data_IF_488012366026
#
_entry.id   IF_488012366026
#
_cell.length_a   1.000
_cell.length_b   1.000
_cell.length_c   1.000
_cell.angle_alpha   90.00
_cell.angle_beta   90.00
_cell.angle_gamma   90.00
#
_symmetry.space_group_name_H-M   'P 1'
#
loop_
_entity.id
_entity.type
_entity.pdbx_description
1 polymer ?
#
# COMPACT_ATOMS: atom_id res chain seq x y z
N UNK A 1 -4.19 -2.84 -8.30
CA UNK A 1 -4.82 -2.94 -7.50
C UNK A 1 -4.69 -4.42 -7.04
N UNK A 2 -3.67 -4.62 -6.27
CA UNK A 2 -3.19 -6.43 -6.03
C UNK A 2 -3.72 -6.87 -4.72
N UNK A 3 -3.73 -8.45 -4.87
CA UNK A 3 -4.20 -8.66 -3.84
C UNK A 3 -3.25 -9.61 -3.70
N UNK A 4 -2.24 -8.94 -2.51
CA UNK A 4 -0.90 -9.09 -2.18
C UNK A 4 -0.69 -10.42 -1.51
N UNK A 5 0.00 -11.51 -1.43
CA UNK A 5 0.46 -12.70 -0.51
C UNK A 5 0.67 -12.56 0.65
N UNK A 6 0.65 -10.63 1.33
CA UNK A 6 1.26 -10.65 2.90
C UNK A 6 1.14 -11.98 3.66
N UNK A 7 -0.92 -11.83 3.66
CA UNK A 7 -1.37 -13.02 4.56
C UNK A 7 -1.22 -14.35 4.52
N UNK A 8 -1.47 -14.54 3.29
CA UNK A 8 -1.09 -16.22 3.26
C UNK A 8 0.03 -16.67 3.25
N UNK A 9 1.24 -16.06 3.23
CA UNK A 9 2.68 -16.34 3.29
C UNK A 9 2.58 -16.45 5.10
N UNK A 10 2.15 -15.27 5.50
CA UNK A 10 1.97 -15.11 6.84
C UNK A 10 1.69 -16.78 7.38
N UNK A 11 0.62 -16.86 6.92
CA UNK A 11 -0.35 -18.31 7.66
C UNK A 11 0.67 -19.68 7.63
N UNK A 12 1.11 -19.54 6.61
CA UNK A 12 1.89 -20.48 5.72
C UNK A 12 2.84 -20.38 6.88
N UNK A 13 3.64 -19.96 6.46
CA UNK A 13 4.82 -19.74 7.61
C UNK A 13 4.74 -20.07 9.13
N UNK A 14 3.83 -19.39 9.62
CA UNK A 14 3.35 -19.39 11.03
C UNK A 14 2.98 -20.92 11.66
N UNK A 15 2.51 -22.09 10.46
CA UNK A 15 1.74 -23.11 11.07
C UNK A 15 3.53 -23.79 10.72
N UNK A 16 4.19 -23.33 10.04
CA UNK A 16 5.62 -24.23 9.36
C UNK A 16 6.69 -24.13 10.48
N UNK A 17 6.91 -23.20 10.82
CA UNK A 17 8.07 -22.50 11.68
C UNK A 17 7.43 -21.51 13.24
N UNK A 18 6.15 -21.62 14.00
CA UNK A 18 6.28 -21.70 15.02
C UNK A 18 7.11 -20.97 16.43
N UNK A 19 6.59 -19.52 16.64
CA UNK A 19 7.70 -19.30 17.80
C UNK A 19 8.36 -18.36 16.88
N UNK A 20 8.92 -18.11 15.97
CA UNK A 20 9.78 -17.39 15.62
C UNK A 20 9.51 -16.32 14.73
N UNK A 21 9.32 -14.72 15.45
CA UNK A 21 8.83 -13.64 14.51
C UNK A 21 9.55 -13.04 13.32
N UNK A 22 10.92 -13.44 13.54
CA UNK A 22 12.22 -13.03 12.36
C UNK A 22 12.04 -13.61 11.66
N UNK A 23 12.29 -15.01 11.42
CA UNK A 23 11.81 -15.82 9.99
C UNK A 23 10.63 -15.68 9.82
N UNK A 24 9.71 -15.17 10.14
CA UNK A 24 8.59 -14.71 9.89
C UNK A 24 8.35 -13.66 9.11
N UNK A 25 9.02 -12.71 9.60
CA UNK A 25 9.19 -10.87 8.97
C UNK A 25 10.25 -11.05 7.98
N UNK A 26 11.25 -11.87 7.92
CA UNK A 26 12.27 -11.96 6.79
C UNK A 26 11.40 -12.72 5.50
N UNK A 27 11.00 -13.92 5.62
CA UNK A 27 9.97 -14.51 4.70
C UNK A 27 8.98 -13.65 3.48
N UNK A 28 7.88 -12.91 5.22
CA UNK A 28 6.90 -12.23 4.41
C UNK A 28 7.84 -11.09 3.62
N UNK A 29 8.61 -10.42 4.27
CA UNK A 29 9.54 -9.26 3.69
C UNK A 29 10.04 -9.83 2.11
N UNK A 30 10.28 -11.05 1.59
CA UNK A 30 10.78 -11.39 0.77
C UNK A 30 9.87 -11.91 -0.32
N UNK A 31 8.69 -12.72 0.23
CA UNK A 31 7.63 -12.91 -0.79
C UNK A 31 6.80 -11.87 -1.13
N UNK A 32 6.87 -11.15 0.13
CA UNK A 32 5.42 -9.51 -0.51
C UNK A 32 6.52 -8.35 -1.82
N UNK A 33 8.05 -8.16 -1.25
CA UNK A 33 8.41 -7.34 -2.29
C UNK A 33 8.88 -7.95 -3.46
N UNK A 34 8.65 -9.38 -3.71
CA UNK A 34 9.19 -10.32 -5.00
C UNK A 34 7.93 -9.96 -5.61
N UNK A 35 6.76 -10.50 -5.32
CA UNK A 35 5.26 -10.09 -5.72
C UNK A 35 5.13 -8.78 -6.42
N UNK A 36 5.58 -7.86 -5.59
CA UNK A 36 4.99 -6.68 -6.38
C UNK A 36 6.52 -6.27 -7.13
N UNK A 37 7.04 -6.65 -6.85
CA UNK A 37 8.13 -6.02 -7.88
C UNK A 37 7.85 -6.82 -9.38
N UNK A 38 7.43 -7.92 -9.26
CA UNK A 38 7.12 -8.48 -10.15
C UNK A 38 5.73 -8.59 -11.45
N UNK A 39 4.84 -7.78 -10.38
CA UNK A 39 3.29 -7.01 -10.79
C UNK A 39 4.16 -5.99 -11.39
N UNK A 40 4.43 -5.04 -10.86
CA UNK A 40 5.14 -3.71 -10.96
C UNK A 40 5.50 -3.78 -12.52
N UNK A 41 6.45 -4.67 -12.56
CA UNK A 41 7.37 -5.35 -13.75
C UNK A 41 6.43 -5.76 -14.98
N UNK A 42 5.26 -6.37 -14.90
CA UNK A 42 4.69 -6.68 -16.27
C UNK A 42 3.72 -6.02 -16.20
N UNK A 43 3.19 -5.09 -15.41
CA UNK A 43 2.44 -3.73 -15.24
C UNK A 43 3.11 -2.77 -16.47
N UNK A 44 4.39 -2.47 -15.97
CA UNK A 44 5.22 -1.94 -16.65
C UNK A 44 5.15 -2.06 -18.47
N UNK A 45 5.72 -3.75 -18.21
CA UNK A 45 5.76 -4.35 -19.58
C UNK A 45 4.93 -3.92 -20.50
N UNK A 46 3.13 -4.33 -19.72
CA UNK A 46 2.03 -4.03 -20.74
C UNK A 46 1.92 -2.48 -21.32
N UNK A 47 2.59 -1.52 -20.32
CA UNK A 47 2.18 -0.47 -20.96
C UNK A 47 3.44 0.21 -21.87
N UNK A 48 4.66 -0.12 -21.93
CA UNK A 48 5.34 -0.43 -22.53
C UNK A 48 5.18 -1.12 -23.98
N UNK A 49 4.49 -1.84 -24.27
CA UNK A 49 3.82 -2.74 -25.22
C UNK A 49 2.71 -1.49 -25.70
N UNK A 50 1.75 -0.85 -25.43
CA UNK A 50 1.41 0.04 -26.21
C UNK A 50 1.64 1.24 -26.50
N UNK A 51 3.12 1.88 -25.51
CA UNK A 51 4.04 3.03 -26.60
C UNK A 51 4.82 2.61 -27.35
N UNK A 52 4.89 0.84 -28.14
CA UNK A 52 5.83 0.31 -29.12
C UNK A 52 7.36 0.90 -28.23
N UNK A 53 7.41 0.78 -27.07
CA UNK A 53 8.91 0.31 -26.82
C UNK A 53 9.52 -0.75 -26.49
N UNK A 54 10.98 -0.98 -26.82
CA UNK A 54 11.34 -2.62 -27.28
C UNK A 54 11.59 -3.29 -25.86
N UNK A 55 11.22 -4.22 -25.59
CA UNK A 55 11.44 -5.16 -24.26
C UNK A 55 12.92 -4.89 -23.14
N UNK A 56 13.83 -5.04 -23.90
CA UNK A 56 15.22 -5.33 -23.69
C UNK A 56 15.60 -3.63 -23.64
N UNK A 57 15.19 -2.63 -23.98
CA UNK A 57 15.31 -1.23 -23.33
C UNK A 57 14.80 -0.72 -22.07
N UNK A 58 13.35 -1.36 -21.90
CA UNK A 58 12.80 -1.23 -20.70
C UNK A 58 13.63 -2.45 -19.40
N UNK A 59 13.96 -3.55 -20.30
CA UNK A 59 14.43 -4.41 -18.82
C UNK A 59 16.16 -3.57 -18.62
N UNK A 60 16.69 -3.34 -19.09
CA UNK A 60 18.24 -2.69 -18.43
C UNK A 60 17.74 -1.20 -18.07
N UNK A 61 16.86 -0.37 -18.73
CA UNK A 61 16.36 0.80 -17.37
C UNK A 61 15.80 0.40 -16.06
N UNK A 62 15.17 -0.31 -15.83
CA UNK A 62 14.70 -0.72 -15.26
C UNK A 62 15.45 -1.88 -14.08
N UNK A 63 16.51 -2.86 -14.51
CA UNK A 63 17.37 -2.81 -13.84
C UNK A 63 18.37 -1.97 -13.15
N UNK A 64 18.72 -1.06 -13.97
CA UNK A 64 19.68 0.11 -13.53
C UNK A 64 18.88 0.97 -12.32
N UNK A 65 17.34 1.36 -12.76
CA UNK A 65 16.48 1.99 -11.42
C UNK A 65 16.92 1.47 -10.10
N UNK A 66 16.69 0.41 -10.13
CA UNK A 66 16.32 -0.59 -9.31
C UNK A 66 17.97 -0.92 -8.21
N UNK A 67 18.85 -0.74 -9.14
CA UNK A 67 20.14 -0.85 -8.30
C UNK A 67 20.25 0.45 -7.95
N UNK A 68 20.63 2.01 -8.26
CA UNK A 68 20.57 2.84 -7.93
C UNK A 68 19.67 3.40 -6.83
N UNK A 69 18.33 2.69 -6.68
CA UNK A 69 17.06 2.71 -5.47
C UNK A 69 17.71 2.21 -4.16
N UNK A 70 18.07 0.72 -4.37
CA UNK A 70 18.46 -0.16 -3.45
C UNK A 70 20.07 0.73 -2.88
N UNK A 71 20.82 1.76 -3.24
CA UNK A 71 21.80 2.42 -2.70
C UNK A 71 21.46 3.70 -1.81
N UNK A 72 19.71 4.05 -2.55
CA UNK A 72 19.90 5.54 -1.79
C UNK A 72 18.84 5.20 -0.91
N UNK A 73 17.53 4.00 -1.19
CA UNK A 73 16.94 4.27 0.17
C UNK A 73 18.24 3.17 1.53
N UNK A 74 18.66 2.75 1.08
CA UNK A 74 19.65 2.29 2.23
C UNK A 74 20.30 3.37 2.65
N UNK A 75 21.00 3.91 2.24
CA UNK A 75 21.50 5.38 2.51
C UNK A 75 20.62 6.62 3.23
N UNK A 76 19.48 6.54 2.72
CA UNK A 76 18.62 7.44 3.54
C UNK A 76 17.84 6.94 4.87
N UNK A 77 18.16 5.25 4.97
CA UNK A 77 17.54 4.40 6.14
C UNK A 77 18.85 4.62 6.86
N UNK A 78 19.84 4.51 6.81
CA UNK A 78 20.81 4.16 7.66
C UNK A 78 21.01 6.24 8.34
N UNK A 79 20.55 7.44 7.29
CA UNK A 79 20.46 8.27 7.92
C UNK A 79 19.67 8.91 8.69
N UNK A 80 18.50 8.39 8.34
CA UNK A 80 17.14 8.95 9.50
C UNK A 80 17.61 8.25 10.72
N UNK A 81 17.70 7.26 10.59
CA UNK A 81 18.11 6.58 12.43
C UNK A 81 18.92 7.03 12.89
N UNK A 82 20.18 7.63 12.40
CA UNK A 82 21.36 7.96 13.07
C UNK A 82 20.98 9.88 13.41
N UNK A 83 20.17 10.34 12.80
CA UNK A 83 20.54 11.58 12.59
C UNK A 83 18.86 11.99 13.29
N UNK A 84 17.77 11.82 13.35
CA UNK A 84 16.43 11.87 13.93
C UNK A 84 16.57 10.63 15.35
N UNK A 85 16.67 11.92 16.61
CA UNK A 85 16.11 11.21 17.92
C UNK A 85 14.92 10.85 18.07
N UNK A 86 14.59 9.83 18.91
CA UNK A 86 13.43 9.33 18.85
C UNK A 86 12.32 8.86 18.17
N UNK A 87 13.09 8.36 17.02
CA UNK A 87 12.14 7.90 15.71
C UNK A 87 11.03 7.04 16.34
N UNK A 88 9.64 6.95 15.28
CA UNK A 88 8.78 6.04 15.89
C UNK A 88 8.12 6.38 17.06
N UNK A 89 8.45 7.27 18.24
CA UNK A 89 7.82 7.94 19.18
C UNK A 89 6.73 8.63 19.23
N UNK A 90 5.60 8.79 20.00
CA UNK A 90 4.61 9.32 20.08
C UNK A 90 4.42 10.78 19.84
N UNK A 91 5.63 11.46 20.49
CA UNK A 91 6.45 12.91 21.10
C UNK A 91 7.32 13.22 19.92
N UNK A 92 7.25 12.75 19.02
CA UNK A 92 8.44 13.11 17.77
C UNK A 92 7.93 14.53 17.55
N UNK A 93 8.88 15.45 17.48
CA UNK A 93 8.45 16.91 16.93
C UNK A 93 8.40 16.44 15.44
N UNK A 94 8.30 15.95 14.63
CA UNK A 94 8.51 16.11 13.33
C UNK A 94 7.10 14.31 12.99
N UNK A 95 6.74 14.13 13.93
CA UNK A 95 5.49 13.43 13.89
C UNK A 95 5.76 12.03 13.52
N UNK A 96 7.07 11.33 13.07
CA UNK A 96 7.20 10.34 12.15
C UNK A 96 7.17 9.45 13.81
N UNK A 97 5.82 8.43 13.31
CA UNK A 97 4.82 7.84 13.97
C UNK A 97 4.99 6.31 13.26
N UNK A 98 5.56 5.80 12.42
CA UNK A 98 5.68 4.74 11.97
C UNK A 98 4.72 3.68 11.91
N UNK A 99 3.51 4.26 11.63
CA UNK A 99 2.27 3.03 12.07
C UNK A 99 2.34 2.27 10.93
N UNK A 100 3.11 1.94 9.85
CA UNK A 100 3.24 1.34 8.70
C UNK A 100 4.01 -0.05 9.42
N UNK A 101 5.46 0.28 10.04
CA UNK A 101 6.26 -0.46 10.79
C UNK A 101 5.90 -1.10 12.04
N UNK A 102 5.09 -0.76 12.99
CA UNK A 102 4.49 -1.05 13.86
C UNK A 102 3.37 -2.20 13.64
N UNK A 103 2.72 -1.87 12.69
CA UNK A 103 1.66 -3.13 12.25
C UNK A 103 2.35 -4.36 11.75
N UNK A 104 3.35 -3.87 10.61
CA UNK A 104 4.25 -4.82 10.39
C UNK A 104 4.64 -5.68 11.72
N UNK A 105 5.24 -5.07 12.37
CA UNK A 105 5.91 -5.68 13.70
C UNK A 105 4.68 -6.23 15.02
N UNK A 106 3.49 -6.04 14.60
CA UNK A 106 2.87 -6.94 15.37
C UNK A 106 2.39 -7.92 14.53
N UNK A 107 2.52 -8.04 13.46
CA UNK A 107 1.45 -8.95 12.74
C UNK A 107 2.73 -10.00 13.23
N UNK A 108 4.02 -9.86 13.10
CA UNK A 108 4.63 -10.87 13.43
C UNK A 108 4.89 -11.43 14.56
N UNK A 109 4.66 -10.94 15.64
CA UNK A 109 3.86 -11.15 16.48
C UNK A 109 2.79 -12.31 16.61
N UNK A 110 1.62 -11.77 16.31
CA UNK A 110 0.74 -12.55 16.04
C UNK A 110 0.84 -13.64 15.77
N UNK A 111 1.65 -13.70 14.08
CA UNK A 111 1.04 -14.80 13.45
C UNK A 111 2.64 -15.44 13.32
N UNK A 112 3.51 -14.98 13.82
CA UNK A 112 4.86 -15.91 14.10
C UNK A 112 5.43 -16.69 15.48
N UNK A 113 5.01 -15.16 15.80
CA UNK A 113 5.29 -15.48 17.74
C UNK A 113 4.15 -16.54 18.51
N UNK A 114 3.31 -16.33 18.11
CA UNK A 114 2.16 -16.76 18.57
C UNK A 114 1.69 -17.57 17.75
N UNK A 115 1.48 -17.71 16.77
CA UNK A 115 1.30 -18.87 15.57
C UNK A 115 -0.37 -18.69 15.42
N UNK A 116 -1.07 -19.26 13.96
CA UNK A 116 -1.87 -19.33 13.71
C UNK A 116 -3.00 -20.34 14.68
N UNK A 117 -2.70 -21.40 14.97
CA UNK A 117 -2.77 -22.57 16.02
C UNK A 117 -3.24 -21.92 16.69
N UNK A 118 -2.61 -20.98 17.66
CA UNK A 118 -2.93 -20.51 19.07
C UNK A 118 -4.33 -19.36 19.02
N UNK A 119 -4.20 -18.75 17.57
CA UNK A 119 -5.23 -17.62 17.57
C UNK A 119 -6.27 -18.13 16.95
N UNK A 120 -6.51 -19.17 16.36
CA UNK A 120 -7.76 -19.82 15.97
C UNK A 120 -8.15 -20.37 16.23
N UNK A 121 -7.62 -21.22 17.57
CA UNK A 121 -8.32 -22.36 18.50
C UNK A 121 -8.75 -22.11 19.98
N UNK A 122 -7.64 -20.16 20.31
CA UNK A 122 -8.25 -20.53 21.52
C UNK A 122 -8.60 -18.87 21.33
N UNK A 123 -8.04 -17.81 20.81
CA UNK A 123 -8.47 -16.25 21.03
C UNK A 123 -9.42 -16.07 20.25
N UNK A 124 -9.66 -16.06 18.93
CA UNK A 124 -10.18 -15.70 17.62
C UNK A 124 -10.81 -17.08 17.07
N UNK A 125 -11.80 -17.89 17.43
CA UNK A 125 -11.90 -19.14 16.99
C UNK A 125 -13.45 -18.62 15.57
N UNK A 126 -13.82 -17.64 16.03
CA UNK A 126 -14.50 -17.07 14.63
C UNK A 126 -13.65 -16.53 13.77
N UNK A 127 -12.43 -16.40 13.36
CA UNK A 127 -11.63 -16.12 12.50
C UNK A 127 -11.47 -17.15 11.44
N UNK A 128 -11.64 -18.33 11.80
CA UNK A 128 -11.62 -19.78 10.99
C UNK A 128 -12.48 -19.02 9.45
N UNK A 129 -13.56 -18.96 10.07
CA UNK A 129 -14.72 -18.74 9.28
C UNK A 129 -14.90 -17.53 8.08
N UNK A 130 -13.68 -16.63 9.12
CA UNK A 130 -13.83 -15.49 7.99
C UNK A 130 -13.22 -15.95 6.13
N UNK A 131 -12.19 -17.36 6.20
CA UNK A 131 -11.84 -17.61 4.86
C UNK A 131 -12.90 -18.39 4.42
N UNK A 132 -13.71 -19.28 4.92
CA UNK A 132 -14.83 -19.45 4.21
C UNK A 132 -16.05 -18.89 3.63
N UNK A 133 -16.19 -17.70 4.35
CA UNK A 133 -17.12 -16.67 4.04
C UNK A 133 -16.66 -15.69 2.84
N UNK A 134 -15.60 -15.52 2.76
CA UNK A 134 -14.55 -15.09 1.75
C UNK A 134 -14.53 -15.84 0.49
N UNK A 135 -15.05 -17.17 0.64
CA UNK A 135 -15.04 -18.53 -0.81
C UNK A 135 -16.48 -18.11 -0.98
N UNK A 136 -17.39 -17.84 0.06
CA UNK A 136 -18.73 -18.28 -0.46
C UNK A 136 -19.24 -16.62 -0.94
N UNK A 137 -18.63 -15.68 -0.13
CA UNK A 137 -18.78 -14.11 -0.93
C UNK A 137 -18.95 -13.92 -2.50
N UNK A 138 -18.18 -14.41 -3.59
CA UNK A 138 -18.26 -14.50 -4.54
C UNK A 138 -19.38 -15.16 -5.16
N UNK A 139 -19.85 -15.62 -4.88
CA UNK A 139 -21.32 -16.26 -5.06
C UNK A 139 -22.46 -15.67 -5.13
N UNK A 140 -23.21 -14.79 -3.81
CA UNK A 140 -24.15 -14.06 -3.98
C UNK A 140 -23.61 -12.41 -4.45
N UNK A 141 -21.99 -12.17 -4.88
CA UNK A 141 -21.62 -10.84 -5.41
C UNK A 141 -22.21 -11.64 -7.04
N UNK A 142 -22.04 -12.59 -7.52
CA UNK A 142 -21.93 -12.89 -8.59
C UNK A 142 -23.69 -13.15 -8.74
N UNK A 143 -24.29 -14.16 -8.21
CA UNK A 143 -25.90 -14.16 -8.08
C UNK A 143 -26.56 -12.42 -8.18
N UNK A 144 -26.34 -11.20 -7.42
CA UNK A 144 -26.64 -10.26 -7.44
C UNK A 144 -26.63 -9.46 -8.78
N UNK A 145 -24.96 -9.98 -9.43
CA UNK A 145 -24.73 -9.39 -11.04
C UNK A 145 -25.88 -9.85 -12.00
N UNK A 146 -26.46 -11.20 -12.08
CA UNK A 146 -27.34 -11.75 -12.38
C UNK A 146 -28.27 -11.39 -12.82
N UNK A 147 -28.85 -11.45 -11.19
CA UNK A 147 -30.56 -11.41 -11.00
C UNK A 147 -30.67 -9.94 -10.64
N UNK A 148 -30.23 -9.31 -10.44
CA UNK A 148 -30.08 -7.82 -10.02
C UNK A 148 -30.66 -6.72 -10.42
N UNK A 149 -31.27 -5.22 -10.75
CA UNK A 149 -31.74 -4.10 -11.23
C UNK A 149 -30.54 -3.87 -11.86
N UNK A 150 -30.20 -3.84 -13.25
CA UNK A 150 -29.38 -3.26 -14.19
C UNK A 150 -29.02 -1.67 -13.72
N UNK A 151 -29.66 -0.89 -13.06
CA UNK A 151 -29.12 0.13 -12.79
C UNK A 151 -28.40 0.19 -11.41
N UNK A 152 -28.39 -0.70 -10.88
CA UNK A 152 -27.42 -0.80 -9.62
C UNK A 152 -26.24 -1.75 -9.94
N UNK A 153 -26.20 -2.69 -10.27
CA UNK A 153 -25.60 -3.86 -10.90
C UNK A 153 -24.38 -3.02 -11.32
N UNK A 154 -24.89 -2.73 -12.58
CA UNK A 154 -23.47 -1.52 -13.16
C UNK A 154 -22.53 -0.95 -12.91
N UNK A 155 -22.50 -0.42 -11.55
CA UNK A 155 -21.93 0.32 -10.15
C UNK A 155 -21.44 -0.57 -9.56
N UNK A 156 -21.87 -1.91 -9.20
CA UNK A 156 -21.31 -2.41 -7.45
C UNK A 156 -20.23 -3.33 -8.43
N UNK A 157 -19.08 -3.05 -8.11
CA UNK A 157 -17.90 -3.59 -8.12
C UNK A 157 -17.52 -4.38 -6.91
N UNK A 158 -18.02 -5.79 -6.67
CA UNK A 158 -17.72 -5.71 -5.39
C UNK A 158 -16.11 -6.11 -5.20
N UNK A 159 -15.21 -6.11 -5.73
CA UNK A 159 -13.50 -6.18 -5.61
C UNK A 159 -13.35 -4.78 -5.43
N UNK A 160 -13.44 -3.66 -5.63
CA UNK A 160 -13.01 -2.62 -4.84
C UNK A 160 -13.78 -2.01 -3.76
N UNK A 161 -14.46 -2.86 -3.09
CA UNK A 161 -15.35 -2.37 -2.06
C UNK A 161 -14.60 -3.64 -1.06
N UNK A 162 -14.21 -4.95 -1.05
CA UNK A 162 -12.97 -5.66 -0.70
C UNK A 162 -12.18 -4.81 -0.51
N UNK A 163 -11.54 -4.47 -1.19
CA UNK A 163 -9.97 -3.66 -1.72
C UNK A 163 -9.90 -2.67 -0.80
N UNK A 164 -10.88 -1.66 -0.71
CA UNK A 164 -10.50 -0.18 0.03
C UNK A 164 -10.62 -0.82 1.38
N UNK A 165 -11.10 -1.71 2.15
CA UNK A 165 -11.43 -2.49 3.66
C UNK A 165 -9.87 -2.96 3.97
N UNK A 166 -9.27 -3.54 3.27
CA UNK A 166 -7.58 -3.63 3.49
C UNK A 166 -6.27 -2.59 3.35
N UNK A 167 -7.30 -1.50 3.41
CA UNK A 167 -6.13 -0.11 3.65
C UNK A 167 -6.87 0.25 5.07
N UNK A 168 -7.82 0.01 5.63
CA UNK A 168 -8.29 0.84 6.70
C UNK A 168 -7.30 0.57 8.25
N UNK A 169 -6.58 -0.32 7.82
CA UNK A 169 -5.44 -0.56 9.10
C UNK A 169 -4.49 -0.09 8.32
N UNK A 170 -3.47 0.67 8.47
CA UNK A 170 -3.65 0.99 10.15
C UNK A 170 -3.52 2.35 10.56
N UNK A 171 -4.91 3.04 9.85
CA UNK A 171 -4.98 4.40 9.64
C UNK A 171 -6.65 4.73 10.31
N UNK A 172 -6.42 5.66 10.75
CA UNK A 172 -8.05 6.00 11.61
C UNK A 172 -9.12 6.81 10.52
N UNK A 173 -9.81 6.62 11.00
CA UNK A 173 -11.48 6.91 9.82
C UNK A 173 -11.38 8.51 9.25
N UNK A 174 -10.18 8.90 10.45
CA UNK A 174 -10.50 10.70 9.91
C UNK A 174 -9.62 10.72 8.43
N UNK A 175 -8.21 9.67 8.24
CA UNK A 175 -7.46 9.74 7.31
C UNK A 175 -8.29 9.42 5.99
N UNK A 176 -9.31 8.25 5.78
CA UNK A 176 -10.02 8.22 4.99
C UNK A 176 -10.86 9.15 4.26
N UNK A 177 -11.86 9.87 5.17
CA UNK A 177 -13.03 10.58 5.56
C UNK A 177 -12.76 11.79 4.14
N UNK A 178 -11.45 12.88 5.05
CA UNK A 178 -11.10 13.20 3.41
C UNK A 178 -11.30 13.10 2.00
N UNK A 179 -10.11 11.58 1.76
CA UNK A 179 -10.14 11.55 0.53
C UNK A 179 -11.50 10.87 0.17
N UNK A 180 -12.48 10.42 1.09
CA UNK A 180 -13.58 10.16 0.33
C UNK A 180 -14.29 11.05 -0.42
N UNK A 181 -14.46 12.64 0.81
CA UNK A 181 -15.06 14.18 -0.17
C UNK A 181 -14.37 14.13 -1.32
N UNK A 182 -13.09 14.67 -1.22
CA UNK A 182 -12.44 14.68 -2.52
C UNK A 182 -12.99 13.66 -3.64
N UNK A 183 -12.27 12.37 -3.37
CA UNK A 183 -13.24 11.15 -4.26
C UNK A 183 -14.62 11.96 -5.12
N UNK A 184 -15.50 11.89 -4.10
CA UNK A 184 -16.85 12.05 -4.11
C UNK A 184 -16.97 13.39 -5.57
N UNK A 185 -16.48 14.49 -4.80
CA UNK A 185 -16.61 15.72 -5.57
C UNK A 185 -15.45 15.65 -6.85
N UNK A 186 -14.66 14.80 -6.71
CA UNK A 186 -13.99 14.97 -8.51
C UNK A 186 -14.67 13.61 -9.34
N UNK A 187 -15.21 12.47 -8.49
CA UNK A 187 -15.51 11.56 -9.93
C UNK A 187 -17.06 11.62 -9.92
N UNK A 188 -18.17 12.42 -9.03
CA UNK A 188 -19.22 12.39 -8.73
C UNK A 188 -20.04 13.61 -9.55
N UNK A 189 -19.48 15.01 -8.92
CA UNK A 189 -19.29 16.23 -9.07
C UNK A 189 -19.07 16.79 -10.03
N UNK A 190 -17.86 16.79 -10.09
CA UNK A 190 -16.99 17.41 -11.61
C UNK A 190 -17.08 16.68 -12.84
N UNK A 191 -17.16 15.31 -12.70
CA UNK A 191 -17.61 14.47 -13.81
C UNK A 191 -18.58 14.38 -14.31
N UNK A 192 -19.87 14.77 -13.61
CA UNK A 192 -21.00 14.80 -14.09
C UNK A 192 -21.36 16.57 -14.90
N UNK A 193 -21.13 17.33 -13.84
CA UNK A 193 -21.31 18.73 -14.51
C UNK A 193 -20.22 19.41 -15.62
N UNK A 194 -18.80 18.91 -15.83
CA UNK A 194 -17.83 19.47 -16.59
C UNK A 194 -17.11 17.77 -17.31
N UNK A 195 -17.50 17.28 -17.91
CA UNK A 195 -16.89 16.19 -18.91
C UNK A 195 -15.61 16.59 -19.18
N UNK A 196 -15.85 17.68 -19.76
CA UNK A 196 -14.36 18.01 -20.27
C UNK A 196 -13.49 18.28 -20.15
N UNK A 197 -13.55 18.91 -18.48
CA UNK A 197 -12.60 19.53 -18.04
C UNK A 197 -11.92 18.66 -17.48
N UNK A 198 -12.92 17.45 -16.98
CA UNK A 198 -12.18 16.61 -15.77
C UNK A 198 -11.74 15.09 -16.83
N UNK A 199 -12.17 15.32 -18.41
CA UNK A 199 -11.04 14.43 -18.87
C UNK A 199 -9.40 14.83 -19.54
N UNK A 200 -9.61 16.07 -19.60
CA UNK A 200 -8.28 16.95 -20.03
C UNK A 200 -7.61 17.49 -19.05
N UNK A 201 -7.77 17.59 -17.36
CA UNK A 201 -7.09 18.07 -16.66
C UNK A 201 -7.30 17.28 -15.06
N UNK A 202 -7.65 16.14 -15.01
CA UNK A 202 -8.08 15.38 -14.44
C UNK A 202 -6.83 14.47 -13.52
N UNK A 203 -6.18 13.84 -14.30
CA UNK A 203 -4.83 13.27 -14.30
C UNK A 203 -4.17 13.98 -14.19
N UNK A 204 -4.22 14.94 -14.89
CA UNK A 204 -2.75 16.21 -14.99
C UNK A 204 -2.89 16.56 -13.44
N UNK A 205 -3.85 17.14 -13.48
CA UNK A 205 -3.99 17.82 -11.69
C UNK A 205 -3.44 16.63 -10.49
N UNK A 206 -3.89 15.48 -10.46
CA UNK A 206 -3.67 14.01 -9.36
C UNK A 206 -2.01 13.68 -9.96
N UNK A 207 -1.64 14.04 -10.56
CA UNK A 207 0.24 13.93 -10.97
C UNK A 207 0.57 15.27 -10.25
N UNK A 208 0.01 16.21 -10.91
CA UNK A 208 0.66 17.82 -10.06
C UNK A 208 0.36 17.82 -8.36
N UNK A 209 -0.72 17.70 -8.10
CA UNK A 209 -0.88 16.98 -6.29
C UNK A 209 0.12 16.32 -5.75
N UNK A 210 0.52 14.89 -6.35
CA UNK A 210 1.56 13.70 -6.28
C UNK A 210 2.68 14.28 -6.12
N UNK A 211 3.36 14.89 -7.05
CA UNK A 211 4.52 15.71 -7.24
C UNK A 211 4.79 16.86 -6.37
N UNK A 212 3.73 17.72 -6.29
CA UNK A 212 4.00 18.81 -5.41
C UNK A 212 3.87 18.20 -3.83
N UNK A 213 3.43 17.22 -3.20
CA UNK A 213 3.84 16.50 -1.95
C UNK A 213 4.94 15.84 -1.54
N UNK A 214 5.73 15.29 -3.19
CA UNK A 214 7.37 15.06 -2.98
C UNK A 214 8.11 16.25 -3.05
N UNK A 215 7.88 17.10 -3.82
CA UNK A 215 8.48 18.55 -4.05
C UNK A 215 8.14 19.33 -2.07
N UNK A 216 7.36 19.31 -1.51
CA UNK A 216 7.17 20.22 -0.44
C UNK A 216 7.92 20.15 0.53
N UNK A 217 8.55 18.95 1.01
CA UNK A 217 9.25 18.72 1.61
C UNK A 217 11.57 19.38 1.75
N UNK A 218 11.19 19.19 0.42
CA UNK A 218 12.42 19.68 -0.38
C UNK A 218 12.41 20.98 0.10
N UNK A 219 11.56 21.89 -0.43
CA UNK A 219 11.44 22.92 -0.69
C UNK A 219 11.32 23.84 1.21
N UNK A 220 10.35 22.74 2.03
CA UNK A 220 10.19 23.07 3.89
C UNK A 220 12.07 23.37 3.91
N UNK A 221 12.46 21.79 3.86
CA UNK A 221 14.20 21.69 4.43
C UNK A 221 14.78 23.00 4.22
N UNK A 222 14.71 23.60 3.09
CA UNK A 222 15.99 24.72 2.57
C UNK A 222 15.55 25.67 2.51
N UNK A 223 13.85 26.21 2.84
CA UNK A 223 13.86 27.28 2.82
C UNK A 223 13.38 27.47 4.91
N UNK A 224 13.36 26.55 5.18
CA UNK A 224 13.07 26.50 6.61
C UNK A 224 14.46 25.84 7.64
N UNK A 225 14.49 24.85 7.29
CA UNK A 225 14.93 24.27 8.62
C UNK A 225 16.61 24.34 8.02
N UNK A 226 17.14 24.64 7.11
CA UNK A 226 18.31 25.08 6.78
C UNK A 226 19.04 26.07 7.26
N UNK A 227 19.87 26.02 8.65
CA UNK A 227 20.60 27.12 8.82
C UNK A 227 21.71 26.83 8.59
N UNK A 228 22.46 27.81 7.78
CA UNK A 228 23.73 27.88 7.47
C UNK A 228 24.83 27.51 8.97
N UNK A 229 25.23 26.70 9.05
CA UNK A 229 26.50 26.12 10.43
C UNK A 229 27.79 26.85 9.77
N UNK A 230 28.13 27.82 10.46
CA UNK A 230 29.41 28.83 10.51
C UNK A 230 30.50 27.50 10.68
N UNK A 231 31.74 27.12 9.89
CA UNK A 231 32.49 26.08 10.26
C UNK A 231 34.00 26.46 11.16
N UNK A 232 33.90 27.18 11.88
CA UNK A 232 35.13 27.80 12.51
C UNK A 232 35.82 26.49 12.90
#
# INVERSE_FOLDING_TARGET
>A
FSFGLNVLVELIVGYAIPGNGVVLMTIKALGYNIDGQAENYITNQKEAHYAKIPPMALFRGQMLATFIQCFVSLGVTNWVLSNVDGLCTPHQAQKFTCPGDKTFFSASVIWGVIGPKRVFNGLYPILKWCFLIGALLPIPCYAFKQYGPKSVTRFFQPTLIIGGFLNIPPYNLSYFTPSMYAAYAFMYHIKRRYSDWWEKYNYVLSSALGAGVAFSPIIIFFAVQYHAKDID
#
